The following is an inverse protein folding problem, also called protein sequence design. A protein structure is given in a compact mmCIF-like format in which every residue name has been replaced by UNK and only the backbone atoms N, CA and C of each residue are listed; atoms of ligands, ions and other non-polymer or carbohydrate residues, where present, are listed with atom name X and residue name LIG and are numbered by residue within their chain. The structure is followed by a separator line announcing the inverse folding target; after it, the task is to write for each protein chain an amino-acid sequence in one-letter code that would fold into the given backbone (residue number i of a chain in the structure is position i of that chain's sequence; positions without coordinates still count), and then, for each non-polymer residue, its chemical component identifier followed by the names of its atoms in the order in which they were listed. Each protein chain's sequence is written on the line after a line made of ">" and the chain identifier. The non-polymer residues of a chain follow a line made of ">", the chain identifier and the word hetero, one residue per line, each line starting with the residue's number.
data_IF_619369699781
#
_entry.id   IF_619369699781
#
_cell.length_a   1.000
_cell.length_b   1.000
_cell.length_c   1.000
_cell.angle_alpha   90.00
_cell.angle_beta   90.00
_cell.angle_gamma   90.00
#
_symmetry.space_group_name_H-M   'P 1'
#
loop_
_entity.id
_entity.type
_entity.pdbx_description
1 polymer ?
#
# COMPACT_ATOMS: atom_id res chain seq x y z
N UNK A 1 -6.34 3.00 -17.46
CA UNK A 1 -4.34 3.46 -17.03
C UNK A 1 -3.73 3.59 -17.95
N UNK A 2 -2.90 4.99 -17.76
CA UNK A 2 -1.74 5.27 -18.01
C UNK A 2 -0.38 4.37 -18.12
N UNK A 3 0.93 4.49 -19.16
CA UNK A 3 2.03 4.42 -18.65
C UNK A 3 2.39 4.93 -16.89
N UNK A 4 1.98 6.52 -17.33
CA UNK A 4 2.89 7.01 -16.17
C UNK A 4 1.91 6.75 -14.88
N UNK A 5 0.42 6.10 -14.91
CA UNK A 5 -0.17 6.29 -13.46
C UNK A 5 0.58 4.94 -13.25
N UNK A 6 0.46 4.09 -13.94
CA UNK A 6 1.60 2.57 -13.74
C UNK A 6 2.49 2.64 -12.69
N UNK A 7 3.38 3.43 -13.90
CA UNK A 7 5.05 4.29 -13.04
C UNK A 7 5.24 5.22 -11.53
N UNK A 8 3.72 5.40 -11.60
CA UNK A 8 3.82 6.23 -10.11
C UNK A 8 3.03 5.31 -9.15
N UNK A 9 2.06 4.75 -9.27
CA UNK A 9 2.06 3.55 -8.57
C UNK A 9 3.07 2.56 -8.42
N UNK A 10 3.81 2.32 -9.28
CA UNK A 10 4.75 1.25 -8.95
C UNK A 10 6.34 1.56 -8.13
N UNK A 11 6.20 3.02 -8.42
CA UNK A 11 7.20 3.73 -7.35
C UNK A 11 7.07 3.89 -5.91
N UNK A 12 5.48 4.37 -5.40
CA UNK A 12 4.66 3.99 -4.71
C UNK A 12 4.60 2.59 -3.92
N UNK A 13 5.00 1.50 -4.50
CA UNK A 13 4.90 0.33 -4.45
C UNK A 13 6.05 -0.03 -3.87
N UNK A 14 7.19 0.34 -4.67
CA UNK A 14 8.53 -0.10 -4.50
C UNK A 14 9.01 0.82 -3.43
N UNK A 15 9.13 2.14 -3.59
CA UNK A 15 9.43 3.31 -2.12
C UNK A 15 9.12 2.88 -1.40
N UNK A 16 7.93 2.18 -0.92
CA UNK A 16 7.30 2.24 0.48
C UNK A 16 6.87 0.93 0.76
N UNK A 17 7.04 0.20 0.26
CA UNK A 17 6.98 -1.62 0.00
C UNK A 17 7.82 -2.18 -0.58
N UNK A 18 7.85 -3.20 -0.09
CA UNK A 18 8.72 -4.88 -0.31
C UNK A 18 10.03 -4.03 -0.40
N UNK A 19 10.66 -2.62 0.17
CA UNK A 19 12.22 -2.54 0.37
C UNK A 19 12.98 -3.55 1.13
N UNK A 20 12.21 -3.61 2.76
CA UNK A 20 13.32 -5.00 3.64
C UNK A 20 13.35 -6.35 2.69
N UNK A 21 12.24 -6.63 1.93
CA UNK A 21 11.95 -7.91 0.95
C UNK A 21 13.29 -7.85 0.21
N UNK A 22 13.38 -6.96 -0.76
CA UNK A 22 14.10 -6.76 -1.65
C UNK A 22 15.45 -6.66 -1.32
N UNK A 23 15.71 -6.21 -0.22
CA UNK A 23 16.98 -6.41 0.81
C UNK A 23 17.30 -7.76 1.39
N UNK A 24 16.38 -8.74 1.74
CA UNK A 24 16.39 -9.63 1.89
C UNK A 24 16.84 -10.85 1.04
N UNK A 25 16.34 -10.62 -0.41
CA UNK A 25 16.74 -11.31 -1.47
C UNK A 25 18.16 -11.04 -1.97
N UNK A 26 18.74 -10.30 -1.45
CA UNK A 26 19.99 -9.73 -1.58
C UNK A 26 20.85 -9.84 -1.12
N UNK A 27 20.22 -10.05 0.19
CA UNK A 27 21.33 -10.81 1.65
C UNK A 27 22.20 -9.60 2.26
N UNK A 28 20.93 -8.38 2.20
CA UNK A 28 20.89 -7.12 2.81
C UNK A 28 19.79 -6.63 3.79
N UNK A 29 19.19 -7.74 4.01
CA UNK A 29 18.46 -8.09 5.54
C UNK A 29 17.92 -9.46 5.76
N UNK A 30 17.86 -9.76 6.98
CA UNK A 30 18.25 -11.00 7.56
C UNK A 30 16.53 -11.76 7.35
N UNK A 31 15.50 -10.91 7.72
CA UNK A 31 14.28 -11.58 7.13
C UNK A 31 13.32 -11.25 6.20
N UNK A 32 13.57 -9.93 5.84
CA UNK A 32 13.22 -9.09 4.89
C UNK A 32 11.25 -8.44 5.50
N UNK A 33 11.67 -8.59 6.63
CA UNK A 33 10.16 -8.07 7.12
C UNK A 33 10.75 -6.87 7.67
N UNK A 34 9.66 -5.47 7.60
CA UNK A 34 8.81 -4.35 8.64
C UNK A 34 9.93 -4.25 9.89
N UNK A 35 9.78 -3.32 10.53
CA UNK A 35 10.13 -3.32 11.97
C UNK A 35 9.35 -3.88 12.93
N UNK A 36 8.23 -3.68 12.88
CA UNK A 36 6.90 -4.20 12.91
C UNK A 36 6.35 -5.79 12.87
N UNK A 37 7.73 -6.54 12.69
CA UNK A 37 7.37 -8.06 12.54
C UNK A 37 6.33 -8.36 11.04
N UNK A 38 6.24 -7.31 10.70
CA UNK A 38 4.93 -8.12 9.47
C UNK A 38 5.80 -7.90 7.94
N UNK A 39 5.51 -8.05 7.01
CA UNK A 39 5.55 -7.65 5.39
C UNK A 39 5.38 -6.66 4.93
N UNK A 40 6.33 -5.61 4.60
CA UNK A 40 6.11 -4.50 4.26
C UNK A 40 5.17 -4.04 2.61
N UNK A 41 4.22 -4.81 3.14
CA UNK A 41 3.07 -4.56 1.60
C UNK A 41 2.04 -3.15 1.79
N UNK A 42 1.84 -2.76 0.72
CA UNK A 42 0.81 -1.13 0.48
C UNK A 42 -0.57 -1.23 1.64
N UNK A 43 -0.80 -2.70 1.53
CA UNK A 43 -2.18 -2.97 2.65
C UNK A 43 -1.67 -3.06 4.14
N UNK A 44 -0.23 -3.20 4.27
CA UNK A 44 -0.17 -3.14 6.01
C UNK A 44 0.77 -1.90 6.26
N UNK A 45 1.01 -1.16 5.14
CA UNK A 45 1.28 0.36 5.49
C UNK A 45 0.08 1.53 5.57
N UNK A 46 -0.69 0.89 4.63
CA UNK A 46 -1.92 1.86 4.94
C UNK A 46 -2.71 1.47 5.68
N UNK A 47 -3.01 0.56 6.49
CA UNK A 47 -3.99 -0.24 7.28
C UNK A 47 -4.17 -0.98 8.49
N UNK A 48 -2.34 -1.73 9.03
CA UNK A 48 -1.92 -1.96 9.84
C UNK A 48 -0.89 -1.90 10.38
N UNK A 49 0.17 -1.29 9.72
CA UNK A 49 1.30 -1.13 10.31
C UNK A 49 1.35 -0.04 11.52
N UNK A 50 1.67 -0.54 13.02
CA UNK A 50 1.37 0.41 14.08
C UNK A 50 2.65 1.55 13.80
N UNK A 51 3.70 1.67 12.98
CA UNK A 51 4.63 2.55 13.09
C UNK A 51 4.30 3.80 12.23
N UNK A 52 3.10 3.68 11.15
CA UNK A 52 2.63 4.62 10.34
C UNK A 52 1.56 5.07 11.28
N UNK A 53 0.97 4.77 12.14
CA UNK A 53 0.01 4.99 12.97
C UNK A 53 -0.57 7.15 12.59
N UNK A 54 0.52 7.59 13.03
CA UNK A 54 0.61 9.20 12.99
C UNK A 54 0.59 9.51 11.62
N UNK A 55 1.00 9.17 10.33
CA UNK A 55 0.80 9.70 9.22
C UNK A 55 0.00 9.07 8.73
N UNK A 56 -0.92 8.42 8.77
CA UNK A 56 -2.26 8.04 8.58
C UNK A 56 -3.35 8.89 9.03
N UNK A 57 -3.21 9.49 10.54
CA UNK A 57 -3.96 9.77 11.44
C UNK A 57 -3.60 11.71 10.38
N UNK A 58 -2.78 11.57 10.21
CA UNK A 58 -2.44 13.20 9.60
C UNK A 58 -3.25 13.28 8.37
N UNK A 59 -3.55 12.20 7.53
CA UNK A 59 -3.58 11.96 6.06
C UNK A 59 -5.34 11.90 6.38
N UNK A 60 -5.91 11.39 7.21
CA UNK A 60 -7.10 11.58 7.57
C UNK A 60 -7.45 13.05 8.11
N UNK A 61 -6.74 13.31 8.49
CA UNK A 61 -6.85 15.46 9.02
C UNK A 61 -7.62 16.01 7.54
N UNK A 62 -6.11 15.55 6.40
CA UNK A 62 -5.80 16.24 5.93
C UNK A 62 -7.22 16.53 4.25
N UNK A 63 -7.43 14.78 4.61
CA UNK A 63 -8.75 14.49 3.62
C UNK A 63 -10.11 15.10 4.37
N UNK A 64 -9.96 15.30 5.25
CA UNK A 64 -11.17 15.92 5.69
C UNK A 64 -11.33 17.31 5.80
N UNK A 65 -10.18 18.00 5.96
CA UNK A 65 -10.18 19.57 5.67
C UNK A 65 -10.28 20.17 4.42
N UNK A 66 -9.89 18.81 2.89
CA UNK A 66 -10.71 19.25 1.93
C UNK A 66 -11.92 18.67 1.25
N UNK A 67 -12.74 18.07 2.63
CA UNK A 67 -14.71 17.54 2.40
C UNK A 67 -14.47 15.88 1.75
N UNK A 68 -13.46 15.29 1.83
CA UNK A 68 -13.51 13.95 1.70
C UNK A 68 -13.65 13.34 3.08
N UNK A 69 -14.81 12.98 2.88
CA UNK A 69 -15.37 12.57 4.53
C UNK A 69 -15.46 10.97 4.46
N UNK A 70 -15.51 10.28 3.69
CA UNK A 70 -16.25 8.98 2.96
C UNK A 70 -15.28 8.41 2.35
N UNK A 71 -14.08 7.56 2.66
CA UNK A 71 -12.98 7.07 1.95
C UNK A 71 -12.61 5.67 2.32
N UNK A 72 -13.03 4.73 1.80
CA UNK A 72 -12.62 3.41 2.09
C UNK A 72 -11.23 3.41 1.44
N UNK A 73 -10.49 2.50 2.53
CA UNK A 73 -8.67 2.88 1.97
C UNK A 73 -9.09 0.52 1.54
N UNK A 74 -10.10 0.36 2.32
CA UNK A 74 -10.20 -1.35 1.66
C UNK A 74 -10.69 -1.20 0.24
N UNK A 75 -11.82 -0.13 0.10
CA UNK A 75 -12.71 -0.65 -1.21
C UNK A 75 -11.28 0.33 -2.20
N UNK A 76 -10.84 0.64 -1.91
CA UNK A 76 -9.46 1.49 -2.62
C UNK A 76 -8.41 0.47 -3.36
N UNK A 77 -8.14 -0.46 -1.98
CA UNK A 77 -7.35 -1.80 -2.08
C UNK A 77 -7.99 -2.91 -3.01
N UNK A 78 -9.44 -2.64 -2.95
CA UNK A 78 -9.75 -4.28 -3.42
C UNK A 78 -9.77 -3.85 -5.12
N UNK A 79 -9.64 -3.25 -5.26
CA UNK A 79 -9.61 -2.58 -6.92
C UNK A 79 -8.42 -2.77 -7.82
N UNK A 80 -7.31 -3.44 -6.60
CA UNK A 80 -6.53 -4.33 -7.53
C UNK A 80 -6.55 -5.70 -8.25
N UNK A 81 -7.94 -5.38 -7.58
CA UNK A 81 -8.25 -6.96 -8.32
C UNK A 81 -9.38 -7.36 -9.39
N UNK A 82 -8.65 -7.03 -10.42
CA UNK A 82 -9.92 -6.94 -11.79
C UNK A 82 -9.43 -8.66 -11.76
N UNK A 83 -10.60 -9.54 -11.38
CA UNK A 83 -11.30 -10.42 -11.32
C UNK A 83 -12.19 -10.35 -12.11
N UNK A 84 -11.55 -10.12 -13.61
CA UNK A 84 -12.53 -10.34 -15.07
C UNK A 84 -13.71 -10.75 -14.86
N UNK A 85 -14.86 -10.61 -15.25
CA UNK A 85 -15.98 -11.45 -14.85
C UNK A 85 -15.63 -12.72 -15.64
N UNK A 86 -15.60 -13.89 -15.27
CA UNK A 86 -15.93 -14.99 -15.88
C UNK A 86 -17.50 -15.10 -16.07
N UNK A 87 -17.46 -14.52 -17.55
CA UNK A 87 -18.75 -14.77 -18.34
C UNK A 87 -19.19 -16.53 -18.38
N UNK A 88 -20.16 -16.63 -17.55
CA UNK A 88 -20.66 -17.95 -17.11
C UNK A 88 -21.50 -18.21 -18.54
N UNK A 89 -21.20 -18.70 -19.46
CA UNK A 89 -21.69 -19.61 -20.77
C UNK A 89 -23.04 -20.31 -19.78
#
# INVERSE_FOLDING_TARGET
>A
MSRRDNVEITRLRLGHCALKHGLALVGKHLDGKYVCGEAETVKHVLMGCTNYHAERRLMQAELSEIGVTDYSLKSILAMDHCDTPKTVI
#
